data_IF_854426569521
#
_entry.id   IF_854426569521
#
_cell.length_a   1.000
_cell.length_b   1.000
_cell.length_c   1.000
_cell.angle_alpha   90.00
_cell.angle_beta   90.00
_cell.angle_gamma   90.00
#
_symmetry.space_group_name_H-M   'P 1'
#
loop_
_entity.id
_entity.type
_entity.pdbx_description
1 polymer ?
#
# COMPACT_ATOMS: atom_id res chain seq x y z
N UNK A 1 18.91 9.92 5.79
CA UNK A 1 18.77 9.05 5.04
C UNK A 1 17.52 8.20 4.77
N UNK A 2 16.33 8.23 5.91
CA UNK A 2 14.95 8.28 6.19
C UNK A 2 14.08 7.34 4.49
N UNK A 3 14.53 8.16 4.05
CA UNK A 3 13.70 8.39 2.90
C UNK A 3 14.33 7.42 1.48
N UNK A 4 15.45 7.03 1.77
CA UNK A 4 15.94 5.87 1.10
C UNK A 4 16.19 4.61 1.60
N UNK A 5 15.84 4.84 2.65
CA UNK A 5 15.22 3.44 3.40
C UNK A 5 14.04 2.92 3.47
N UNK A 6 12.75 3.73 3.10
CA UNK A 6 11.54 3.87 2.95
C UNK A 6 11.38 3.15 1.75
N UNK A 7 12.22 3.72 0.73
CA UNK A 7 12.30 2.94 -0.85
C UNK A 7 12.35 1.64 -0.47
N UNK A 8 13.56 1.39 0.15
CA UNK A 8 14.11 0.02 0.34
C UNK A 8 13.48 -1.01 0.99
N UNK A 9 13.23 -1.12 2.15
CA UNK A 9 12.73 -1.58 3.03
C UNK A 9 11.32 -1.76 3.40
N UNK A 10 10.31 -0.65 2.45
CA UNK A 10 8.78 -0.31 2.53
C UNK A 10 8.34 -0.64 0.89
N UNK A 11 8.89 0.00 0.25
CA UNK A 11 8.44 0.02 -1.11
C UNK A 11 8.53 -1.43 -1.81
N UNK A 12 10.16 -1.72 -1.80
CA UNK A 12 10.28 -2.85 -2.56
C UNK A 12 10.01 -4.04 -2.02
N UNK A 13 9.88 -4.17 -0.64
CA UNK A 13 9.56 -5.16 0.42
C UNK A 13 7.69 -5.49 -0.38
N UNK A 14 6.97 -4.13 -0.23
CA UNK A 14 5.67 -4.15 -0.32
C UNK A 14 5.27 -4.45 -1.90
N UNK A 15 6.33 -4.82 -2.78
CA UNK A 15 6.14 -4.56 -4.15
C UNK A 15 6.00 -6.36 -4.40
N UNK A 16 6.67 -7.08 -3.42
CA UNK A 16 7.18 -8.26 -3.75
C UNK A 16 5.94 -8.97 -4.15
N UNK A 17 4.82 -9.04 -4.02
CA UNK A 17 3.58 -9.87 -4.18
C UNK A 17 4.11 -9.84 -6.22
N UNK A 18 3.62 -8.37 -6.39
CA UNK A 18 4.34 -8.68 -7.90
C UNK A 18 4.89 -9.01 -8.62
N UNK A 19 6.20 -8.99 -7.91
CA UNK A 19 7.51 -9.61 -8.40
C UNK A 19 7.36 -11.46 -8.13
N UNK A 20 6.64 -11.51 -7.40
CA UNK A 20 6.17 -13.37 -7.42
C UNK A 20 5.35 -13.93 -8.47
N UNK A 21 4.05 -12.65 -8.66
CA UNK A 21 3.20 -12.92 -9.82
C UNK A 21 4.10 -12.62 -11.59
N UNK A 22 5.56 -11.99 -11.00
CA UNK A 22 5.91 -11.85 -12.28
C UNK A 22 6.51 -12.82 -12.54
N UNK A 23 7.18 -13.66 -11.91
CA UNK A 23 7.96 -14.91 -11.74
C UNK A 23 6.81 -16.18 -12.30
N UNK A 24 5.91 -16.05 -11.80
CA UNK A 24 5.19 -17.21 -11.95
C UNK A 24 4.00 -16.85 -13.39
N UNK A 25 4.39 -16.13 -13.86
CA UNK A 25 3.78 -15.90 -15.10
C UNK A 25 5.01 -15.86 -15.82
N UNK A 26 6.44 -15.48 -15.84
CA UNK A 26 7.54 -16.42 -16.48
C UNK A 26 7.45 -17.59 -16.63
N UNK A 27 6.95 -18.51 -15.60
CA UNK A 27 7.01 -19.71 -15.32
C UNK A 27 5.73 -20.40 -16.18
N UNK A 28 4.85 -20.10 -15.97
CA UNK A 28 3.18 -20.37 -16.63
C UNK A 28 3.12 -20.84 -17.93
N UNK A 29 2.79 -21.98 -18.37
CA UNK A 29 2.43 -22.47 -19.63
C UNK A 29 1.32 -21.72 -20.20
N UNK A 30 0.12 -21.02 -19.70
CA UNK A 30 -0.73 -19.93 -19.67
C UNK A 30 -0.90 -18.50 -19.17
N UNK A 31 -0.44 -17.70 -20.27
CA UNK A 31 0.26 -16.90 -19.76
C UNK A 31 -1.00 -15.13 -19.84
N UNK A 32 -1.67 -15.98 -18.88
CA UNK A 32 -2.69 -14.57 -18.84
C UNK A 32 -2.54 -13.32 -18.07
N UNK A 33 -2.72 -12.67 -18.59
CA UNK A 33 -2.65 -10.72 -17.93
C UNK A 33 -3.40 -10.52 -16.69
N UNK A 34 -4.06 -11.11 -16.77
CA UNK A 34 -4.95 -11.53 -15.29
C UNK A 34 -3.94 -11.73 -13.83
N UNK A 35 -3.10 -12.92 -14.26
CA UNK A 35 -2.02 -13.10 -13.32
C UNK A 35 -1.42 -12.05 -12.57
N UNK A 36 -0.79 -11.27 -13.57
CA UNK A 36 -0.34 -10.08 -13.51
C UNK A 36 -0.43 -9.15 -12.84
N UNK A 37 -1.93 -8.53 -13.07
CA UNK A 37 -2.79 -7.26 -12.22
C UNK A 37 -3.98 -8.04 -11.08
N UNK A 38 -3.03 -8.59 -10.10
CA UNK A 38 -4.58 -9.33 -9.13
C UNK A 38 -4.47 -7.75 -7.75
N UNK A 39 -5.83 -7.61 -8.23
CA UNK A 39 -6.44 -6.45 -6.67
C UNK A 39 -5.56 -6.14 -5.59
N UNK A 40 -5.76 -7.79 -4.96
CA UNK A 40 -4.85 -7.73 -3.67
C UNK A 40 -3.86 -7.65 -3.95
N UNK A 41 -2.67 -7.57 -4.91
CA UNK A 41 -1.49 -6.97 -4.24
C UNK A 41 -1.31 -5.84 -4.09
N UNK A 42 -2.05 -4.71 -4.93
CA UNK A 42 -1.96 -3.00 -4.81
C UNK A 42 -2.76 -2.84 -3.28
N UNK A 43 -3.43 -3.94 -2.99
CA UNK A 43 -4.25 -3.44 -1.27
C UNK A 43 -2.96 -3.61 -0.75
N UNK A 44 -2.19 -4.85 -0.43
CA UNK A 44 -1.05 -5.06 0.19
C UNK A 44 -0.18 -4.07 0.18
N UNK A 45 0.23 -3.83 -1.14
CA UNK A 45 1.31 -2.52 -1.01
C UNK A 45 0.64 -1.54 0.28
N UNK A 46 -0.56 -0.53 -0.59
CA UNK A 46 -1.58 -0.16 -0.04
C UNK A 46 -1.38 0.12 1.59
N UNK A 47 -1.57 -1.30 2.37
CA UNK A 47 -1.74 -1.28 3.45
C UNK A 47 -0.38 -1.09 4.16
N UNK A 48 0.78 -1.96 3.65
CA UNK A 48 2.13 -1.53 3.43
C UNK A 48 2.72 -0.01 3.72
N UNK A 49 2.65 0.37 2.84
CA UNK A 49 2.41 1.66 2.95
C UNK A 49 1.84 2.98 4.47
N UNK A 50 0.61 2.63 4.35
CA UNK A 50 0.02 2.83 5.97
C UNK A 50 0.59 2.77 6.94
N UNK A 51 1.01 1.29 6.81
CA UNK A 51 1.01 0.99 8.87
C UNK A 51 2.82 1.21 8.87
N UNK A 52 3.58 1.54 7.61
CA UNK A 52 4.81 2.24 7.61
C UNK A 52 5.14 3.39 7.82
N UNK A 53 3.92 4.68 7.78
CA UNK A 53 3.77 5.81 7.78
C UNK A 53 3.19 5.67 9.83
N UNK A 54 2.91 4.76 10.10
CA UNK A 54 2.47 5.02 11.54
C UNK A 54 3.24 4.68 12.71
N UNK A 55 4.46 3.39 11.65
CA UNK A 55 5.52 3.09 12.23
C UNK A 55 6.38 4.08 12.58
N UNK A 56 6.89 4.93 11.21
CA UNK A 56 8.09 5.67 11.56
C UNK A 56 6.78 7.40 12.01
N UNK A 57 5.86 7.78 12.25
CA UNK A 57 5.28 8.81 12.60
C UNK A 57 5.40 8.72 14.44
N UNK A 58 5.29 7.47 14.90
CA UNK A 58 5.22 7.03 15.98
C UNK A 58 6.03 7.85 17.28
N UNK A 59 7.73 7.27 16.64
CA UNK A 59 9.11 7.82 17.43
C UNK A 59 8.86 9.13 17.47
N UNK A 60 8.71 9.97 16.16
CA UNK A 60 8.93 11.23 15.84
C UNK A 60 8.28 12.77 16.24
N UNK A 61 9.14 13.45 17.14
CA UNK A 61 8.60 14.98 17.75
C UNK A 61 7.96 15.75 16.23
N UNK A 62 7.26 15.92 16.01
CA UNK A 62 6.21 16.91 14.98
C UNK A 62 5.15 17.67 16.14
N UNK A 63 4.55 18.83 15.07
CA UNK A 63 3.26 19.45 15.51
C UNK A 63 2.65 18.10 16.01
N UNK A 64 1.85 18.62 17.51
CA UNK A 64 0.80 17.19 17.70
C UNK A 64 0.19 16.96 16.91
N UNK A 65 -0.79 18.58 16.43
CA UNK A 65 -1.70 18.16 15.31
C UNK A 65 -1.46 17.66 13.63
N UNK A 66 -0.09 18.31 13.71
CA UNK A 66 0.25 17.96 12.39
C UNK A 66 0.49 15.95 12.33
N UNK A 67 1.06 15.66 13.11
CA UNK A 67 1.17 14.40 14.00
C UNK A 67 -0.19 13.79 13.66
N UNK A 68 -1.11 13.82 13.97
CA UNK A 68 -2.44 13.44 14.64
C UNK A 68 -3.08 13.28 12.90
N UNK A 69 -2.75 14.11 12.09
CA UNK A 69 -3.45 14.80 11.04
C UNK A 69 -3.12 13.14 9.76
N UNK A 70 -1.81 12.94 10.12
CA UNK A 70 -0.43 12.19 9.06
C UNK A 70 -1.42 10.71 9.97
N UNK A 71 -1.47 10.23 11.42
CA UNK A 71 -1.19 9.19 11.29
C UNK A 71 -3.32 9.04 11.39
N UNK A 72 -4.00 9.65 11.93
CA UNK A 72 -5.50 9.65 11.62
C UNK A 72 -5.46 9.19 9.66
N UNK A 73 -5.33 9.96 8.69
CA UNK A 73 -5.06 9.62 7.40
C UNK A 73 -4.58 8.29 7.25
N UNK A 74 -3.31 7.50 8.09
CA UNK A 74 -2.71 6.62 7.81
C UNK A 74 -3.99 4.93 7.97
N UNK A 75 -4.64 5.56 9.41
CA UNK A 75 -5.54 4.73 9.94
C UNK A 75 -6.63 4.36 9.33
N UNK A 76 -6.86 5.39 8.67
CA UNK A 76 -8.85 5.52 7.63
C UNK A 76 -8.25 4.64 6.07
N UNK A 77 -7.36 4.79 5.56
CA UNK A 77 -6.42 3.82 4.38
C UNK A 77 -6.43 2.43 4.64
N UNK A 78 -6.01 1.89 6.35
CA UNK A 78 -5.96 1.02 6.22
C UNK A 78 -7.31 0.09 6.40
N UNK A 79 -8.47 1.25 7.06
CA UNK A 79 -9.37 0.57 7.52
C UNK A 79 -10.09 0.10 6.08
N UNK A 80 -10.29 1.41 5.21
CA UNK A 80 -10.59 1.33 3.85
C UNK A 80 -10.27 0.08 2.95
N UNK A 81 -8.87 -0.09 2.91
CA UNK A 81 -8.00 -1.16 2.32
C UNK A 81 -8.16 -2.56 3.01
N UNK A 82 -8.35 -2.58 4.36
CA UNK A 82 -9.20 -4.11 4.73
C UNK A 82 -9.95 -4.37 4.83
N UNK A 83 -11.26 -3.39 4.61
CA UNK A 83 -12.38 -3.74 3.89
C UNK A 83 -12.58 -4.10 2.24
N UNK A 84 -12.08 -3.76 1.83
CA UNK A 84 -11.93 -3.83 -0.04
C UNK A 84 -11.36 -5.49 0.63
N UNK A 85 -10.10 -6.23 1.01
CA UNK A 85 -9.63 -7.36 0.89
C UNK A 85 -10.29 -7.90 1.50
N UNK A 86 -11.03 -7.63 2.29
CA UNK A 86 -12.38 -8.42 3.20
C UNK A 86 -13.10 -9.13 2.23
N UNK A 87 -13.72 -8.07 1.32
CA UNK A 87 -14.64 -7.91 -0.21
C UNK A 87 -13.95 -8.98 -0.86
N UNK A 88 -12.76 -8.75 -1.52
CA UNK A 88 -11.92 -9.79 -2.32
C UNK A 88 -12.32 -11.20 -2.01
N UNK A 89 -11.81 -11.67 -0.71
CA UNK A 89 -11.70 -12.93 -0.08
C UNK A 89 -13.33 -13.44 -0.28
N UNK A 90 -14.00 -12.47 -0.42
CA UNK A 90 -15.46 -12.96 0.48
C UNK A 90 -16.05 -13.61 -1.08
N UNK A 91 -15.71 -12.59 -2.10
CA UNK A 91 -15.80 -12.95 -3.80
C UNK A 91 -15.51 -14.02 -3.86
N UNK A 92 -14.06 -13.82 -3.87
CA UNK A 92 -13.58 -15.47 -3.85
C UNK A 92 -13.97 -16.83 -3.74
N UNK A 93 -14.37 -16.85 -2.15
CA UNK A 93 -14.88 -18.15 -1.80
C UNK A 93 -16.27 -18.18 -2.08
N UNK A 94 -17.17 -17.53 -2.49
CA UNK A 94 -18.50 -17.13 -2.68
C UNK A 94 -18.73 -17.88 -3.81
N UNK A 95 -18.06 -18.86 -4.91
CA UNK A 95 -18.40 -18.91 -6.37
C UNK A 95 -19.05 -18.44 -7.36
N UNK A 96 -19.69 -17.31 -6.51
CA UNK A 96 -20.61 -16.96 -7.73
C UNK A 96 -19.99 -15.42 -7.89
N UNK A 97 -20.07 -14.50 -9.57
CA UNK A 97 -19.99 -13.47 -9.89
C UNK A 97 -20.93 -12.19 -9.26
N UNK A 98 -20.55 -12.22 -7.74
CA UNK A 98 -20.73 -11.03 -7.04
C UNK A 98 -20.27 -9.99 -6.85
N UNK A 99 -18.88 -9.87 -7.38
CA UNK A 99 -18.52 -8.69 -7.79
C UNK A 99 -17.26 -8.27 -8.86
N UNK A 100 -17.61 -7.11 -9.64
CA UNK A 100 -17.02 -7.21 -10.86
C UNK A 100 -15.29 -6.72 -10.11
N UNK A 101 -14.76 -7.93 -11.21
CA UNK A 101 -13.17 -7.96 -10.90
C UNK A 101 -12.10 -6.36 -11.37
N UNK A 102 -13.13 -6.04 -12.37
CA UNK A 102 -12.66 -5.02 -13.09
C UNK A 102 -12.48 -3.64 -12.33
N UNK A 103 -14.09 -3.11 -11.90
CA UNK A 103 -14.49 -2.22 -10.68
C UNK A 103 -13.51 -2.55 -9.61
N UNK A 104 -13.17 -3.66 -9.11
CA UNK A 104 -12.64 -4.02 -7.38
C UNK A 104 -10.88 -3.76 -7.76
N UNK A 105 -10.69 -3.90 -8.95
CA UNK A 105 -8.91 -3.32 -9.40
C UNK A 105 -8.54 -2.31 -9.37
N UNK A 106 -9.51 -1.40 -9.96
CA UNK A 106 -9.36 0.26 -10.42
C UNK A 106 -9.24 0.57 -9.18
N UNK A 107 -10.31 0.22 -8.42
CA UNK A 107 -10.43 0.70 -6.75
C UNK A 107 -9.11 0.56 -5.90
N UNK A 108 -8.39 -0.58 -6.33
CA UNK A 108 -7.26 -1.22 -5.54
C UNK A 108 -5.97 -0.27 -6.23
N UNK A 109 -5.99 0.11 -7.45
CA UNK A 109 -5.29 1.06 -7.80
C UNK A 109 -5.41 2.35 -7.20
N UNK A 110 -6.38 2.51 -7.88
CA UNK A 110 -6.68 3.76 -7.02
C UNK A 110 -6.33 4.31 -5.66
N UNK A 111 -6.70 3.76 -4.59
CA UNK A 111 -6.12 3.48 -3.49
C UNK A 111 -4.71 3.18 -3.05
N UNK A 112 -4.35 2.10 -3.87
CA UNK A 112 -2.97 1.97 -3.56
C UNK A 112 -2.12 3.99 -3.98
N UNK A 113 -1.99 3.96 -4.84
CA UNK A 113 -1.83 5.34 -5.61
C UNK A 113 -1.99 6.84 -4.20
N UNK A 114 -3.16 6.50 -4.22
CA UNK A 114 -3.23 7.53 -3.48
C UNK A 114 -2.25 7.21 -2.00
N UNK A 115 -2.27 6.00 -1.43
CA UNK A 115 -2.01 5.47 -0.20
C UNK A 115 0.29 6.32 -0.50
N UNK A 116 0.11 5.80 -1.47
CA UNK A 116 1.74 5.77 -2.05
C UNK A 116 1.96 7.66 -2.12
N UNK A 117 0.99 8.15 -2.77
CA UNK A 117 1.63 9.73 -2.80
C UNK A 117 1.61 10.39 -1.27
N UNK A 118 0.16 9.83 -0.24
CA UNK A 118 0.47 9.97 0.65
C UNK A 118 1.94 9.81 2.19
N UNK A 119 1.72 8.59 1.55
CA UNK A 119 3.39 7.72 2.45
C UNK A 119 4.68 8.82 2.11
N UNK A 120 4.82 9.37 0.50
CA UNK A 120 5.94 10.22 -0.08
C UNK A 120 6.20 11.14 0.73
N UNK A 121 4.70 12.24 0.76
CA UNK A 121 4.38 13.62 1.26
C UNK A 121 4.59 13.20 2.88
N UNK A 122 4.53 12.63 3.73
CA UNK A 122 4.80 11.86 4.76
C UNK A 122 6.16 11.74 5.24
N UNK A 123 7.02 11.00 4.28
CA UNK A 123 8.54 10.59 4.25
C UNK A 123 9.37 11.75 3.73
N UNK A 124 8.94 12.64 3.15
CA UNK A 124 9.25 14.19 2.77
C UNK A 124 9.66 15.22 3.56
N UNK A 125 8.71 15.26 4.25
CA UNK A 125 7.98 16.12 5.78
C UNK A 125 9.38 15.57 6.89
N UNK A 126 9.26 14.52 7.00
CA UNK A 126 10.33 13.34 8.07
C UNK A 126 11.96 13.48 7.38
N UNK A 127 12.26 13.56 6.72
CA UNK A 127 13.18 13.54 5.62
C UNK A 127 13.65 15.54 6.15
N UNK A 128 13.24 16.53 5.68
CA UNK A 128 13.16 17.70 6.04
C UNK A 128 13.31 17.80 7.40
N UNK A 129 12.81 17.29 8.86
CA UNK A 129 13.00 17.43 9.98
C UNK A 129 14.11 17.53 10.20
N UNK A 130 14.83 15.83 9.84
CA UNK A 130 15.94 15.05 10.07
C UNK A 130 17.32 16.66 9.26
N UNK A 131 17.08 16.79 8.06
CA UNK A 131 18.04 17.74 7.62
C UNK A 131 17.76 19.15 8.07
N UNK A 132 16.98 19.53 9.39
CA UNK A 132 17.29 20.43 9.41
C UNK A 132 17.55 21.13 10.81
N UNK A 133 17.71 19.76 11.62
CA UNK A 133 18.10 18.99 12.65
C UNK A 133 19.36 19.24 13.22
N UNK A 134 20.13 18.52 11.95
CA UNK A 134 21.84 19.12 11.72
C UNK A 134 22.22 20.34 11.62
#
# INVERSE_FOLDING_TARGET
MRKTKWIIYTVLIGLMPFLIRLFVFMLSANREWGLLFNPVDFIFLGLTLNLTNLNELNNEKLEPILKLKFEGYSVIQIILLSGILGILYFAEQSQKDVLDKTIALVCAIAFCLLSFIFSNAIMNKLKSLDDGND
#
